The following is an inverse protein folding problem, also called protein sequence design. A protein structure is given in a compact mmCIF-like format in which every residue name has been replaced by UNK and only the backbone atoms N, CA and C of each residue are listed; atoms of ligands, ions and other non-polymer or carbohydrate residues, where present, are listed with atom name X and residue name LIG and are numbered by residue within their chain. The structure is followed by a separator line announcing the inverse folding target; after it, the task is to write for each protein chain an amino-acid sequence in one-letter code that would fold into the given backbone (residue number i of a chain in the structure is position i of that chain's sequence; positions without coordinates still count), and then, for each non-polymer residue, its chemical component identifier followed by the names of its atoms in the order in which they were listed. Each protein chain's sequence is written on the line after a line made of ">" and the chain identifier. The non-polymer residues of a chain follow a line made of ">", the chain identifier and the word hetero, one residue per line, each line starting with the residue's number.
data_IF_863426130332
#
_entry.id   IF_863426130332
#
_cell.length_a   1.000
_cell.length_b   1.000
_cell.length_c   1.000
_cell.angle_alpha   90.00
_cell.angle_beta   90.00
_cell.angle_gamma   90.00
#
_symmetry.space_group_name_H-M   'P 1'
#
loop_
_entity.id
_entity.type
_entity.pdbx_description
1 polymer ?
#
# COMPACT_ATOMS: atom_id res chain seq x y z
N UNK A 1 -12.47 -18.08 -1.51
CA UNK A 1 -11.85 -18.76 -2.64
C UNK A 1 -12.22 -19.72 -2.13
N UNK A 2 -11.60 -21.12 -3.05
CA UNK A 2 -11.52 -22.21 -3.64
C UNK A 2 -10.33 -22.63 -2.13
N UNK A 3 -9.22 -21.70 -1.52
CA UNK A 3 -8.80 -22.19 -1.05
C UNK A 3 -8.74 -22.41 0.49
N UNK A 4 -9.70 -21.00 0.73
CA UNK A 4 -10.03 -21.11 1.85
C UNK A 4 -11.31 -22.03 2.04
N UNK A 5 -12.11 -21.98 1.78
CA UNK A 5 -13.16 -23.74 1.61
C UNK A 5 -12.75 -24.46 1.36
N UNK A 6 -11.22 -25.01 0.80
CA UNK A 6 -10.74 -26.09 1.17
C UNK A 6 -10.13 -26.48 2.72
N UNK A 7 -9.66 -25.44 3.09
CA UNK A 7 -9.22 -25.19 4.37
C UNK A 7 -10.48 -25.43 5.60
N UNK A 8 -11.47 -24.71 5.25
CA UNK A 8 -12.68 -25.06 6.04
C UNK A 8 -13.46 -26.57 5.74
N UNK A 9 -13.02 -26.96 4.75
CA UNK A 9 -13.40 -28.85 4.79
C UNK A 9 -12.79 -29.45 5.34
N UNK A 10 -11.42 -29.17 4.98
CA UNK A 10 -9.97 -30.03 6.24
C UNK A 10 -10.66 -29.82 7.29
N UNK A 11 -10.99 -28.16 7.89
CA UNK A 11 -11.15 -28.55 9.36
C UNK A 11 -12.42 -29.07 9.90
N UNK A 12 -13.45 -28.90 9.05
CA UNK A 12 -14.78 -29.60 9.26
C UNK A 12 -14.74 -30.92 9.56
N UNK A 13 -13.96 -31.57 8.39
CA UNK A 13 -13.68 -33.09 8.50
C UNK A 13 -12.69 -33.66 9.56
N UNK A 14 -11.43 -32.76 10.44
CA UNK A 14 -11.02 -33.23 11.17
C UNK A 14 -9.70 -33.59 10.36
N UNK A 15 -9.40 -33.26 9.39
CA UNK A 15 -8.48 -33.74 8.36
C UNK A 15 -7.14 -32.98 8.66
N UNK A 16 -5.88 -33.51 9.13
CA UNK A 16 -4.62 -32.96 9.57
C UNK A 16 -4.25 -32.51 8.21
N UNK A 17 -2.91 -31.88 8.72
CA UNK A 17 -2.13 -31.37 7.93
C UNK A 17 -1.27 -32.23 6.39
N UNK A 18 -1.05 -33.69 7.17
CA UNK A 18 -0.08 -34.66 6.31
C UNK A 18 -0.92 -35.94 5.84
N UNK A 19 -2.50 -35.62 5.93
CA UNK A 19 -3.12 -36.40 5.84
C UNK A 19 -3.12 -37.00 4.35
N UNK A 20 -3.30 -38.13 4.04
CA UNK A 20 -2.85 -38.24 2.61
C UNK A 20 -4.53 -38.08 2.17
N UNK A 21 -5.77 -38.09 2.87
CA UNK A 21 -7.16 -37.69 2.39
C UNK A 21 -7.45 -35.78 1.94
N UNK A 22 -6.62 -35.48 2.34
CA UNK A 22 -6.54 -34.40 2.21
C UNK A 22 -7.27 -33.39 1.44
N UNK A 23 -8.18 -32.81 1.40
CA UNK A 23 -8.89 -32.20 -0.20
C UNK A 23 -7.28 -30.87 -0.30
N UNK A 24 -6.88 -30.98 -1.37
CA UNK A 24 -6.19 -30.25 -1.86
C UNK A 24 -7.17 -29.42 -3.38
N UNK A 25 -6.41 -27.95 -3.34
CA UNK A 25 -7.02 -26.96 -3.94
C UNK A 25 -6.55 -27.12 -5.25
N UNK A 26 -6.95 -27.35 -6.47
CA UNK A 26 -6.41 -27.40 -8.23
C UNK A 26 -5.52 -26.24 -7.76
N UNK A 27 -4.59 -26.38 -8.43
CA UNK A 27 -3.03 -25.79 -8.67
C UNK A 27 -3.27 -24.30 -9.48
N UNK A 28 -3.78 -23.23 -8.76
CA UNK A 28 -3.43 -21.96 -9.08
C UNK A 28 -2.65 -21.69 -10.28
N UNK A 29 -3.55 -21.84 -11.46
CA UNK A 29 -2.51 -21.65 -12.76
C UNK A 29 -2.73 -20.32 -13.11
N UNK A 30 -2.11 -19.37 -13.29
CA UNK A 30 -1.88 -18.18 -13.72
C UNK A 30 -2.71 -17.90 -14.66
N UNK A 31 -2.55 -18.24 -15.38
CA UNK A 31 -3.77 -18.29 -17.36
C UNK A 31 -5.20 -18.35 -16.61
N UNK A 32 -5.33 -18.95 -15.25
CA UNK A 32 -7.05 -19.18 -15.24
C UNK A 32 -7.41 -18.29 -14.05
N UNK A 33 -6.13 -17.02 -13.81
CA UNK A 33 -6.79 -16.01 -12.48
C UNK A 33 -6.92 -14.90 -13.60
N UNK A 34 -8.48 -14.98 -13.84
CA UNK A 34 -9.20 -13.41 -14.48
C UNK A 34 -9.09 -12.34 -13.76
N UNK A 35 -7.41 -11.92 -13.53
CA UNK A 35 -7.51 -10.43 -13.24
C UNK A 35 -8.25 -9.20 -13.86
N UNK A 36 -9.51 -8.57 -13.06
CA UNK A 36 -10.31 -7.98 -13.66
C UNK A 36 -9.43 -6.21 -14.12
N UNK A 37 -8.46 -6.34 -13.95
CA UNK A 37 -7.14 -5.32 -13.92
C UNK A 37 -6.31 -5.16 -15.58
N UNK A 38 -6.81 -5.89 -16.40
CA UNK A 38 -5.92 -6.01 -17.52
C UNK A 38 -6.61 -5.72 -18.49
N UNK A 39 -8.17 -6.11 -19.27
CA UNK A 39 -8.93 -6.52 -20.07
C UNK A 39 -10.01 -5.88 -20.18
N UNK A 40 -10.80 -5.46 -19.00
CA UNK A 40 -11.94 -5.07 -18.63
C UNK A 40 -12.21 -3.73 -19.25
N UNK A 41 -12.89 -3.59 -20.25
CA UNK A 41 -12.88 -2.20 -20.69
C UNK A 41 -13.53 -1.36 -19.59
N UNK A 42 -12.85 -0.25 -19.08
CA UNK A 42 -13.81 0.50 -18.15
C UNK A 42 -15.33 0.98 -18.35
N UNK A 43 -16.04 1.08 -17.70
CA UNK A 43 -17.11 1.43 -18.00
C UNK A 43 -17.48 2.78 -18.42
N UNK A 44 -17.91 3.52 -19.47
CA UNK A 44 -18.45 3.96 -20.53
C UNK A 44 -18.30 5.37 -20.04
N UNK A 45 -18.95 5.35 -18.49
CA UNK A 45 -19.92 6.37 -17.43
C UNK A 45 -17.91 6.99 -16.95
N UNK A 46 -17.37 6.40 -16.68
CA UNK A 46 -16.17 6.99 -15.76
C UNK A 46 -15.15 7.47 -17.11
N UNK A 47 -15.26 8.66 -16.92
CA UNK A 47 -14.55 9.38 -18.03
C UNK A 47 -13.05 10.05 -16.93
N UNK A 48 -11.88 9.27 -17.86
CA UNK A 48 -10.37 9.80 -16.54
C UNK A 48 -10.67 11.76 -17.05
N UNK A 49 -10.58 12.33 -17.78
CA UNK A 49 -10.44 13.84 -18.05
C UNK A 49 -11.35 14.59 -17.14
N UNK A 50 -12.41 13.92 -16.72
CA UNK A 50 -13.70 14.88 -15.66
C UNK A 50 -13.60 14.50 -14.31
N UNK A 51 -12.42 13.21 -14.21
CA UNK A 51 -11.71 12.56 -12.72
C UNK A 51 -10.87 12.94 -12.30
N UNK A 52 -9.85 13.65 -13.30
CA UNK A 52 -7.97 13.93 -13.56
C UNK A 52 -7.78 14.74 -12.43
N UNK A 53 -8.15 15.36 -11.51
CA UNK A 53 -8.09 15.74 -9.83
C UNK A 53 -7.86 14.37 -9.04
N UNK A 54 -8.86 13.62 -9.42
CA UNK A 54 -9.33 12.48 -8.31
C UNK A 54 -8.02 12.00 -8.75
N UNK A 55 -7.88 11.30 -10.18
CA UNK A 55 -7.18 10.52 -10.53
C UNK A 55 -5.56 10.79 -9.97
N UNK A 56 -4.96 11.72 -9.84
CA UNK A 56 -3.75 12.91 -9.96
C UNK A 56 -3.67 12.45 -8.27
N UNK A 57 -4.69 12.57 -7.85
CA UNK A 57 -4.61 12.58 -6.05
C UNK A 57 -4.62 10.81 -5.65
N UNK A 58 -5.29 10.15 -5.99
CA UNK A 58 -5.01 8.85 -5.32
C UNK A 58 -3.33 8.40 -6.19
N UNK A 59 -2.85 8.65 -7.16
CA UNK A 59 -1.26 8.82 -7.11
C UNK A 59 -0.29 9.38 -6.56
N UNK A 60 -0.75 10.42 -6.01
CA UNK A 60 0.22 10.84 -4.76
C UNK A 60 -0.16 10.46 -3.77
N UNK A 61 -0.75 9.45 -3.46
CA UNK A 61 -1.17 9.42 -1.67
C UNK A 61 -1.29 7.66 -1.81
N UNK A 62 -1.87 7.21 -2.56
CA UNK A 62 -1.89 5.65 -2.30
C UNK A 62 -2.85 5.13 -1.86
N UNK A 63 -4.15 5.66 -1.97
CA UNK A 63 -5.31 4.90 -1.10
C UNK A 63 -5.73 3.43 -1.51
N UNK A 64 -6.78 2.76 -0.49
CA UNK A 64 -7.57 2.09 -0.69
C UNK A 64 -9.07 2.83 -1.01
N UNK A 65 -10.14 2.52 -1.47
CA UNK A 65 -11.29 3.38 -2.11
C UNK A 65 -11.82 3.31 -0.54
N UNK A 66 -11.83 2.55 0.35
CA UNK A 66 -12.96 2.71 1.61
C UNK A 66 -12.00 3.70 2.55
N UNK A 67 -10.72 4.17 2.46
CA UNK A 67 -10.27 5.58 3.16
C UNK A 67 -10.18 6.44 2.21
N UNK A 68 -9.81 6.37 0.97
CA UNK A 68 -10.40 7.53 0.19
C UNK A 68 -11.99 8.01 0.02
N UNK A 69 -12.75 6.72 0.66
CA UNK A 69 -14.55 7.68 0.67
C UNK A 69 -14.57 8.26 1.94
N UNK A 70 -14.04 8.24 2.98
CA UNK A 70 -13.81 8.69 4.39
C UNK A 70 -12.86 10.06 4.45
N UNK A 71 -12.10 9.94 3.50
CA UNK A 71 -10.84 11.08 3.64
C UNK A 71 -11.46 12.44 4.04
N UNK A 72 -10.75 12.97 5.10
CA UNK A 72 -11.60 14.26 5.40
C UNK A 72 -10.27 15.77 5.82
N UNK A 73 -10.76 16.90 5.77
CA UNK A 73 -9.87 18.08 6.08
C UNK A 73 -8.57 17.49 6.77
N UNK A 74 -9.17 17.03 8.15
CA UNK A 74 -8.28 16.53 9.20
C UNK A 74 -7.40 15.62 9.08
N UNK A 75 -7.49 14.68 8.16
CA UNK A 75 -6.02 13.93 7.57
C UNK A 75 -4.72 13.99 7.20
N UNK A 76 -5.13 15.78 6.32
CA UNK A 76 -3.36 15.86 6.62
C UNK A 76 -2.93 16.35 7.56
N UNK A 77 -1.93 16.01 7.39
CA UNK A 77 -0.37 15.74 8.48
C UNK A 77 0.91 17.17 7.62
N UNK A 78 1.51 17.81 8.07
CA UNK A 78 2.31 18.26 8.17
C UNK A 78 3.39 18.00 9.16
N UNK A 79 4.82 17.82 8.85
CA UNK A 79 5.47 17.46 9.84
C UNK A 79 5.77 17.64 11.38
N UNK A 80 5.16 18.96 11.51
CA UNK A 80 5.03 19.32 13.06
C UNK A 80 3.86 18.97 13.44
N UNK A 81 2.55 19.09 12.24
CA UNK A 81 1.29 18.42 13.31
C UNK A 81 1.58 17.05 13.69
N UNK A 82 2.39 16.27 12.72
CA UNK A 82 2.48 14.93 13.08
C UNK A 82 3.18 14.45 14.24
N UNK A 83 4.64 15.30 14.28
CA UNK A 83 5.24 15.20 15.58
C UNK A 83 4.82 15.75 17.13
N UNK A 84 3.76 16.59 16.52
CA UNK A 84 2.44 17.19 18.09
C UNK A 84 1.73 15.93 18.43
N UNK A 85 1.50 15.07 16.92
CA UNK A 85 0.36 14.45 17.21
C UNK A 85 0.60 12.96 17.51
N UNK A 86 2.00 12.59 17.69
CA UNK A 86 2.78 11.49 17.94
C UNK A 86 3.39 11.74 19.46
N UNK A 87 3.33 13.06 20.07
CA UNK A 87 3.46 13.29 21.51
C UNK A 87 2.47 13.07 22.30
N UNK A 88 0.81 13.62 22.07
CA UNK A 88 -0.38 13.72 22.64
C UNK A 88 -0.73 12.34 22.59
N UNK A 89 -0.86 11.21 21.20
CA UNK A 89 -0.88 9.81 21.61
C UNK A 89 -0.13 9.15 22.76
N UNK A 90 1.18 9.45 22.12
CA UNK A 90 2.14 8.76 23.74
C UNK A 90 1.32 8.73 25.02
N UNK A 91 1.17 10.28 24.98
CA UNK A 91 0.43 10.60 26.89
C UNK A 91 -0.92 10.11 27.06
N UNK A 92 -1.68 10.17 25.70
CA UNK A 92 -3.04 9.49 25.58
C UNK A 92 -2.93 7.80 25.76
N UNK A 93 -1.61 7.22 25.67
CA UNK A 93 -1.76 5.70 25.88
C UNK A 93 -1.99 5.26 24.31
N UNK A 94 -2.21 5.65 23.58
CA UNK A 94 -2.58 5.00 21.97
C UNK A 94 -1.66 4.56 21.26
N UNK A 95 -0.62 3.68 21.43
CA UNK A 95 0.32 2.98 20.92
C UNK A 95 -0.42 3.32 19.53
N UNK A 96 -1.45 2.32 18.99
CA UNK A 96 -1.59 2.38 17.33
C UNK A 96 -0.99 3.43 16.52
N UNK A 97 -1.78 4.64 17.31
CA UNK A 97 -1.53 6.08 16.46
C UNK A 97 0.15 6.24 16.72
N UNK A 98 0.31 6.08 17.88
CA UNK A 98 1.82 6.57 17.92
C UNK A 98 2.56 5.94 17.24
N UNK A 99 2.21 4.86 17.28
CA UNK A 99 3.10 3.62 16.33
C UNK A 99 3.50 4.11 14.62
N UNK A 100 1.98 4.54 14.26
CA UNK A 100 1.80 4.88 12.85
C UNK A 100 2.18 6.26 12.52
N UNK A 101 2.12 7.26 13.36
CA UNK A 101 2.98 8.22 13.27
C UNK A 101 4.79 8.47 13.51
N UNK A 102 4.95 7.44 14.50
CA UNK A 102 6.66 7.52 14.65
C UNK A 102 7.20 6.75 13.29
N UNK A 103 6.62 5.43 12.99
CA UNK A 103 6.63 4.39 11.82
C UNK A 103 6.88 5.56 10.42
N UNK A 104 5.56 6.35 10.17
CA UNK A 104 5.56 7.28 8.63
C UNK A 104 6.65 8.34 9.02
N UNK A 105 7.17 9.09 9.98
CA UNK A 105 8.16 10.07 10.24
C UNK A 105 9.60 9.79 10.12
N UNK A 106 9.64 8.51 10.67
CA UNK A 106 11.18 7.53 10.68
C UNK A 106 11.74 7.08 9.09
N UNK A 107 10.39 6.32 8.46
CA UNK A 107 10.60 6.08 7.42
C UNK A 107 10.28 7.23 6.18
N UNK A 108 10.52 8.57 6.37
CA UNK A 108 9.95 9.63 5.22
C UNK A 108 10.88 10.95 5.48
N UNK A 109 12.05 11.12 5.93
CA UNK A 109 11.91 11.94 7.15
C UNK A 109 12.56 13.60 6.04
N UNK A 110 12.72 13.31 4.77
CA UNK A 110 13.00 14.20 3.62
C UNK A 110 11.13 14.62 3.41
N UNK A 111 10.00 14.30 3.92
CA UNK A 111 8.78 14.73 3.52
C UNK A 111 7.99 15.63 4.68
N UNK A 112 7.35 16.66 3.10
CA UNK A 112 7.13 17.67 4.84
C UNK A 112 5.34 17.53 5.03
N UNK A 113 4.57 16.74 4.40
CA UNK A 113 3.03 16.61 3.83
C UNK A 113 2.83 14.96 3.78
N UNK A 114 1.73 14.64 4.68
CA UNK A 114 1.52 13.16 4.77
C UNK A 114 -0.08 12.93 4.87
N UNK A 115 -0.97 11.86 4.71
CA UNK A 115 -2.07 11.61 4.99
C UNK A 115 -2.08 10.57 5.85
N UNK A 116 -2.66 10.81 6.84
CA UNK A 116 -3.23 9.76 8.12
C UNK A 116 -3.93 9.08 7.76
N UNK A 117 -4.04 7.61 7.06
CA UNK A 117 -4.99 6.89 6.57
C UNK A 117 -5.27 6.34 7.92
N UNK A 118 -6.99 6.54 8.34
CA UNK A 118 -7.67 6.06 9.42
C UNK A 118 -8.23 4.40 8.89
N UNK A 119 -8.10 3.61 9.65
CA UNK A 119 -9.49 2.02 9.73
C UNK A 119 -9.13 2.00 8.40
N UNK A 120 -7.61 1.70 8.01
CA UNK A 120 -7.26 1.08 6.81
C UNK A 120 -7.80 -0.90 6.63
N UNK A 121 -7.51 -1.56 6.37
CA UNK A 121 -7.73 -2.51 6.18
C UNK A 121 -7.15 -3.04 7.02
N UNK A 122 -7.96 -4.36 8.16
CA UNK A 122 -7.63 -4.64 9.35
C UNK A 122 -8.11 -3.65 10.58
N UNK A 123 -8.33 -2.70 10.43
CA UNK A 123 -8.16 -1.31 11.00
C UNK A 123 -7.41 -0.63 11.61
N UNK A 124 -6.01 -1.23 10.70
CA UNK A 124 -5.22 0.03 11.08
C UNK A 124 -4.78 0.87 10.77
N UNK A 125 -4.29 1.71 11.41
CA UNK A 125 -3.77 3.30 11.42
C UNK A 125 -2.24 3.31 10.38
N UNK A 126 -2.10 4.48 9.48
CA UNK A 126 -0.77 4.48 9.15
C UNK A 126 -0.51 6.05 8.52
N UNK A 127 0.50 7.06 8.46
CA UNK A 127 1.23 7.43 8.11
C UNK A 127 1.70 7.70 6.80
N UNK A 128 1.25 8.12 5.70
CA UNK A 128 2.00 8.17 4.01
C UNK A 128 2.53 8.99 3.83
N UNK A 129 3.73 9.40 2.88
CA UNK A 129 3.50 10.57 2.34
C UNK A 129 2.72 11.16 0.93
N UNK A 130 2.79 12.34 0.43
CA UNK A 130 2.24 12.74 -0.49
C UNK A 130 3.68 13.04 -1.53
N UNK A 131 3.39 12.48 -2.46
CA UNK A 131 4.53 12.41 -3.46
C UNK A 131 3.93 12.68 -4.92
N UNK A 132 4.72 12.91 -5.74
CA UNK A 132 4.75 13.00 -7.08
C UNK A 132 4.44 14.28 -8.06
N UNK A 133 4.69 14.25 -9.05
CA UNK A 133 4.50 16.19 -9.55
C UNK A 133 3.21 16.98 -8.99
N UNK A 134 1.74 15.95 -8.47
CA UNK A 134 0.66 16.53 -8.34
C UNK A 134 0.67 17.03 -6.43
N UNK A 135 1.51 16.61 -5.47
CA UNK A 135 1.53 16.85 -4.10
C UNK A 135 0.96 18.35 -3.66
N UNK A 136 1.41 19.20 -4.18
CA UNK A 136 1.09 20.67 -4.40
C UNK A 136 -0.85 20.92 -4.35
N UNK A 137 -1.03 20.08 -5.53
CA UNK A 137 -2.74 20.20 -5.79
C UNK A 137 -3.09 19.48 -4.62
N UNK A 138 -3.01 18.12 -4.05
CA UNK A 138 -3.43 17.68 -2.79
C UNK A 138 -3.16 18.15 -1.78
N UNK A 139 -2.32 18.72 -1.88
CA UNK A 139 -1.79 19.26 -0.36
C UNK A 139 -3.06 21.03 -0.39
N UNK A 140 -3.35 21.72 -1.72
CA UNK A 140 -4.48 22.38 -1.74
C UNK A 140 -5.94 22.51 -1.17
N UNK A 141 -6.27 21.39 -1.71
CA UNK A 141 -7.30 20.56 -1.78
C UNK A 141 -7.58 20.27 -0.76
N UNK A 142 -6.59 19.36 0.15
CA UNK A 142 -6.93 18.87 1.91
C UNK A 142 -6.92 20.25 2.26
N UNK A 143 -6.20 21.04 2.56
CA UNK A 143 -6.03 21.99 3.06
C UNK A 143 -7.63 22.97 2.98
N UNK A 144 -7.88 23.08 1.80
CA UNK A 144 -9.46 23.67 1.14
C UNK A 144 -10.55 23.31 1.77
N UNK A 145 -10.37 21.93 2.31
CA UNK A 145 -11.44 20.54 2.71
C UNK A 145 -11.80 20.81 4.31
N UNK A 146 -12.89 21.48 4.77
CA UNK A 146 -12.87 21.93 6.34
C UNK A 146 -12.86 20.49 7.08
N UNK A 147 -11.83 20.63 8.36
CA UNK A 147 -11.45 19.73 9.03
C UNK A 147 -12.66 17.95 8.91
N UNK A 148 -13.77 18.39 9.20
CA UNK A 148 -14.78 17.12 9.21
C UNK A 148 -15.26 17.01 7.96
N UNK A 149 -15.36 17.69 7.14
CA UNK A 149 -15.90 17.32 5.87
C UNK A 149 -15.02 16.43 4.88
N UNK A 150 -15.63 15.89 3.95
CA UNK A 150 -15.38 14.54 3.08
C UNK A 150 -14.84 15.38 1.94
N UNK A 151 -13.77 15.25 1.85
CA UNK A 151 -12.21 15.63 0.57
C UNK A 151 -12.84 15.15 -0.87
N UNK A 152 -13.79 14.07 -0.80
CA UNK A 152 -14.43 13.59 -1.72
C UNK A 152 -15.78 13.69 -1.91
N UNK A 153 -16.61 13.90 -2.35
CA UNK A 153 -18.21 13.53 -1.87
C UNK A 153 -18.95 12.09 -2.58
N UNK A 154 -17.95 11.84 -3.21
CA UNK A 154 -18.69 10.76 -4.05
C UNK A 154 -17.56 9.86 -5.18
N UNK A 155 -17.12 9.03 -5.12
CA UNK A 155 -15.98 8.05 -5.44
C UNK A 155 -16.62 7.33 -6.64
N UNK A 156 -16.44 7.69 -8.11
CA UNK A 156 -17.12 6.51 -8.88
C UNK A 156 -16.30 5.10 -8.43
N UNK A 157 -17.76 3.85 -8.19
CA UNK A 157 -17.17 2.28 -8.08
C UNK A 157 -16.30 1.94 -9.66
N UNK A 158 -16.35 3.02 -10.55
CA UNK A 158 -15.25 2.22 -12.11
C UNK A 158 -13.82 3.11 -11.99
N UNK A 159 -13.76 3.87 -10.82
CA UNK A 159 -12.30 4.31 -10.70
C UNK A 159 -11.48 3.39 -10.16
N UNK A 160 -10.65 3.22 -10.83
CA UNK A 160 -9.27 2.23 -10.40
C UNK A 160 -8.35 2.75 -9.52
N UNK A 161 -8.57 3.04 -8.05
CA UNK A 161 -8.28 3.74 -7.28
C UNK A 161 -7.12 2.50 -6.62
N UNK A 162 -7.44 0.86 -6.92
CA UNK A 162 -6.08 0.43 -7.03
C UNK A 162 -4.78 0.01 -7.90
N UNK A 163 -5.42 0.94 -9.08
CA UNK A 163 -4.40 0.59 -10.22
C UNK A 163 -3.59 2.25 -10.26
N UNK A 164 -4.22 3.25 -9.60
CA UNK A 164 -3.47 4.56 -9.15
C UNK A 164 -2.55 4.62 -7.90
N UNK A 165 -2.97 3.22 -6.75
CA UNK A 165 -2.06 3.09 -5.68
C UNK A 165 -0.64 2.05 -6.46
N UNK A 166 -0.72 1.12 -6.95
CA UNK A 166 0.22 0.79 -7.96
C UNK A 166 0.72 1.56 -8.51
N UNK A 167 0.37 2.87 -9.24
CA UNK A 167 1.08 4.00 -9.75
C UNK A 167 2.24 4.64 -8.28
N UNK A 168 1.02 4.92 -7.55
CA UNK A 168 2.25 5.44 -6.56
C UNK A 168 3.16 4.23 -5.35
N UNK A 169 2.57 3.41 -5.53
CA UNK A 169 4.03 2.53 -5.42
C UNK A 169 5.18 2.20 -6.15
N UNK A 170 5.14 2.20 -7.41
CA UNK A 170 6.05 2.65 -8.49
C UNK A 170 6.50 3.78 -8.46
N UNK A 171 5.88 5.03 -8.06
CA UNK A 171 6.46 6.09 -7.86
C UNK A 171 7.58 6.43 -6.83
N UNK A 172 7.54 5.33 -5.77
CA UNK A 172 7.75 5.56 -4.15
C UNK A 172 9.37 4.91 -4.31
N UNK A 173 9.01 3.26 -5.45
CA UNK A 173 10.19 2.66 -5.68
C UNK A 173 11.57 3.34 -6.18
N UNK A 174 11.19 4.06 -7.48
CA UNK A 174 11.80 4.60 -8.30
C UNK A 174 12.52 5.99 -7.73
N UNK A 175 11.90 6.34 -6.77
CA UNK A 175 12.80 7.53 -5.89
C UNK A 175 13.33 7.01 -4.55
N UNK A 176 13.16 5.78 -4.18
CA UNK A 176 13.53 5.34 -2.97
C UNK A 176 14.74 4.22 -3.39
N UNK A 177 15.10 3.44 -4.66
CA UNK A 177 15.43 2.33 -4.97
C UNK A 177 16.97 2.62 -5.34
N UNK A 178 17.87 2.06 -4.78
CA UNK A 178 19.46 1.93 -5.32
C UNK A 178 19.67 1.09 -6.49
N UNK A 179 20.41 2.06 -7.68
CA UNK A 179 21.07 0.96 -8.80
C UNK A 179 21.20 -0.54 -8.43
N UNK A 180 20.96 -1.73 -8.94
CA UNK A 180 20.58 -2.56 -8.61
C UNK A 180 22.57 -3.13 -8.44
N UNK A 181 23.30 -2.50 -9.24
CA UNK A 181 24.70 -2.85 -9.69
C UNK A 181 25.59 -2.39 -8.20
N UNK A 182 24.97 -1.88 -7.55
CA UNK A 182 25.48 -0.71 -6.14
C UNK A 182 25.25 -1.39 -4.62
N UNK A 183 24.39 -2.57 -5.22
CA UNK A 183 24.06 -3.51 -4.01
C UNK A 183 24.64 -5.02 -3.89
N UNK A 184 24.66 -5.60 -2.72
CA UNK A 184 25.69 -6.68 -2.77
C UNK A 184 24.52 -7.90 -2.15
N UNK A 185 24.62 -9.24 -2.73
CA UNK A 185 23.20 -10.25 -2.26
C UNK A 185 23.67 -10.60 -1.38
N UNK A 186 25.35 -10.45 -0.69
CA UNK A 186 25.67 -11.12 0.25
C UNK A 186 25.43 -9.95 1.45
N UNK A 187 25.47 -9.02 1.75
CA UNK A 187 24.36 -8.25 2.11
C UNK A 187 23.65 -7.99 3.32
N UNK A 188 23.47 -8.32 4.20
CA UNK A 188 21.75 -8.69 5.00
C UNK A 188 21.75 -7.23 5.50
N UNK A 189 20.16 -7.03 5.71
CA UNK A 189 19.27 -5.79 6.19
C UNK A 189 18.50 -6.33 6.78
N UNK A 190 17.89 -5.65 7.88
CA UNK A 190 16.83 -5.91 8.76
C UNK A 190 15.29 -5.76 8.07
N UNK A 191 14.32 -6.82 7.83
CA UNK A 191 13.61 -6.29 7.30
C UNK A 191 12.22 -5.89 9.02
N UNK A 192 11.11 -5.37 7.82
CA UNK A 192 10.24 -4.96 8.95
C UNK A 192 9.80 -6.01 9.72
N UNK A 193 10.13 -7.26 9.54
CA UNK A 193 9.81 -8.74 10.36
C UNK A 193 10.51 -8.87 11.42
N UNK A 194 11.68 -8.33 11.21
CA UNK A 194 12.81 -8.26 12.48
C UNK A 194 13.78 -8.83 11.73
N UNK A 195 14.04 -9.71 10.54
CA UNK A 195 14.72 -10.55 10.35
C UNK A 195 15.34 -10.22 9.34
N UNK A 196 16.94 -10.65 9.06
CA UNK A 196 17.71 -10.44 8.38
C UNK A 196 18.01 -11.28 6.96
N UNK A 197 18.01 -10.20 5.66
CA UNK A 197 17.83 -10.86 4.50
C UNK A 197 18.60 -9.71 3.43
N UNK A 198 18.76 -10.79 2.44
CA UNK A 198 19.74 -10.16 1.17
C UNK A 198 19.27 -8.55 1.32
N UNK A 199 20.21 -7.68 0.67
CA UNK A 199 19.38 -6.16 0.22
C UNK A 199 19.25 -6.34 -1.04
N UNK A 200 19.47 -7.35 -2.09
CA UNK A 200 18.55 -7.56 -2.96
C UNK A 200 17.28 -8.68 -3.32
N UNK A 201 16.36 -8.38 -3.57
CA UNK A 201 14.72 -8.94 -3.57
C UNK A 201 15.01 -9.86 -4.93
N UNK A 202 14.98 -10.68 -5.25
CA UNK A 202 15.04 -11.86 -6.35
C UNK A 202 13.41 -12.11 -6.45
N UNK A 203 13.20 -11.44 -7.34
CA UNK A 203 11.36 -11.48 -7.52
C UNK A 203 11.33 -13.27 -8.27
N UNK A 204 9.63 -13.82 -7.90
CA UNK A 204 9.38 -15.15 -8.31
C UNK A 204 8.43 -15.33 -8.92
N UNK A 205 7.90 -16.21 -9.55
CA UNK A 205 6.63 -16.11 -10.70
C UNK A 205 6.78 -15.78 -11.66
N UNK A 206 6.15 -15.08 -12.62
CA UNK A 206 6.25 -14.32 -14.01
C UNK A 206 7.39 -13.67 -14.05
N UNK A 207 7.82 -12.94 -12.92
CA UNK A 207 9.15 -12.36 -12.84
C UNK A 207 10.25 -12.53 -12.22
N UNK A 208 10.74 -13.87 -12.32
CA UNK A 208 11.55 -14.66 -11.86
C UNK A 208 13.01 -13.97 -12.46
N UNK A 209 13.97 -13.78 -11.26
CA UNK A 209 15.13 -13.40 -12.15
C UNK A 209 15.21 -11.90 -11.52
N UNK A 210 14.41 -10.99 -12.09
CA UNK A 210 14.02 -9.74 -11.42
C UNK A 210 14.51 -9.25 -10.54
N UNK A 211 15.66 -8.43 -9.93
CA UNK A 211 15.91 -7.74 -8.60
C UNK A 211 15.39 -6.54 -8.43
N UNK A 212 15.38 -6.44 -7.23
CA UNK A 212 14.86 -5.12 -6.71
C UNK A 212 15.34 -4.90 -5.26
N UNK A 213 15.76 -3.44 -5.33
CA UNK A 213 16.21 -3.10 -4.08
C UNK A 213 15.44 -3.58 -2.59
N UNK A 214 15.48 -4.33 -1.77
CA UNK A 214 14.74 -4.77 -0.75
C UNK A 214 14.47 -3.45 0.36
N UNK A 215 15.75 -2.44 0.82
CA UNK A 215 14.96 -1.41 1.49
C UNK A 215 14.03 -0.55 0.36
N UNK A 216 13.97 0.05 -0.72
CA UNK A 216 12.80 0.17 -1.11
C UNK A 216 11.37 -0.38 -1.14
N UNK A 217 11.75 -1.73 -1.40
CA UNK A 217 10.55 -2.68 -1.02
C UNK A 217 10.13 -2.34 0.20
N UNK A 218 10.82 -2.27 1.40
CA UNK A 218 10.19 -2.78 2.74
C UNK A 218 9.42 -1.06 2.77
N UNK A 219 10.56 0.55 2.08
CA UNK A 219 9.94 1.75 2.40
C UNK A 219 8.40 1.34 1.80
N UNK A 220 8.22 1.09 0.63
CA UNK A 220 7.22 0.85 -0.31
C UNK A 220 5.75 0.09 0.61
N UNK A 221 6.16 -1.41 1.74
CA UNK A 221 5.60 -1.57 2.01
C UNK A 221 5.01 -0.87 3.22
N UNK A 222 5.40 -0.15 3.58
CA UNK A 222 5.11 0.45 4.94
C UNK A 222 4.37 2.04 4.75
N UNK A 223 4.99 2.10 3.42
CA UNK A 223 3.80 3.79 2.69
C UNK A 223 1.96 3.02 2.79
N UNK A 224 2.33 1.45 2.21
CA UNK A 224 1.05 1.20 1.61
C UNK A 224 0.20 0.13 2.91
N UNK A 225 0.99 0.03 4.06
CA UNK A 225 0.40 -0.38 5.11
C UNK A 225 0.60 -1.96 5.01
N UNK A 226 1.37 -2.29 4.22
CA UNK A 226 1.64 -4.21 4.25
C UNK A 226 2.80 -4.28 4.89
N UNK A 227 1.95 -5.69 6.12
CA UNK A 227 3.05 -6.10 6.80
C UNK A 227 3.97 -7.17 6.16
N UNK A 228 3.89 -7.17 4.71
CA UNK A 228 4.76 -8.39 3.97
C UNK A 228 5.46 -7.52 2.67
N UNK A 229 6.47 -7.40 2.78
CA UNK A 229 7.34 -7.25 1.36
C UNK A 229 6.75 -7.53 0.30
N UNK A 230 6.51 -8.79 0.18
CA UNK A 230 6.41 -9.75 -1.12
C UNK A 230 4.57 -8.81 -1.76
N UNK A 231 3.55 -9.01 -0.80
CA UNK A 231 2.87 -8.15 -0.92
C UNK A 231 2.41 -6.72 -1.81
N UNK A 232 3.92 -6.11 -1.67
CA UNK A 232 3.53 -4.96 -2.55
C UNK A 232 4.58 -5.27 -3.84
N UNK A 233 5.50 -6.25 -3.93
CA UNK A 233 5.94 -6.50 -5.45
C UNK A 233 4.73 -7.38 -6.13
N UNK A 234 4.05 -8.63 -5.34
CA UNK A 234 3.27 -8.79 -6.40
C UNK A 234 2.49 -8.58 -6.83
N UNK A 235 1.77 -6.90 -6.32
CA UNK A 235 0.24 -6.44 -6.55
C UNK A 235 0.67 -4.74 -6.84
N UNK A 236 1.92 -4.28 -6.63
CA UNK A 236 1.86 -2.62 -6.86
C UNK A 236 2.79 -2.21 -7.26
N UNK A 237 4.19 -3.02 -6.88
CA UNK A 237 5.56 -2.85 -8.15
C UNK A 237 5.28 -3.05 -9.34
N UNK A 238 4.91 -2.16 -10.61
CA UNK A 238 5.14 -2.54 -12.03
C UNK A 238 6.03 -1.40 -12.82
N UNK A 239 6.37 -2.53 -13.80
CA UNK A 239 6.27 -1.23 -15.12
C UNK A 239 7.91 -0.77 -14.49
N UNK A 240 8.82 -1.58 -14.34
CA UNK A 240 10.26 -0.63 -13.75
C UNK A 240 11.15 -1.28 -14.72
#
# INVERSE_FOLDING_TARGET
>A
TVQTEEAALNKLYGIEADDENRFQPPRRLKENIVRSRGTKKRDAHFSEVNNEELINFCKACGFRRNVLERLTGSDLFNRAKAETAFAEAQEAGNEALAEALLVGLKTFPEQDYFILHRRDKGGKTRLSPIVGPHKDAVVRRMKATPPNAKVWQYVSSNCDVHGYRADYATFLYKQYARPIEQLDYRKKIRCSDGKYRSEIYICRGSERGKQLDRRAVGIISIALGHSREDTAITNYIRNL
#
